data_IF_820397682774
#
_entry.id   IF_820397682774
#
_cell.length_a   1.000
_cell.length_b   1.000
_cell.length_c   1.000
_cell.angle_alpha   90.00
_cell.angle_beta   90.00
_cell.angle_gamma   90.00
#
_symmetry.space_group_name_H-M   'P 1'
#
loop_
_entity.id
_entity.type
_entity.pdbx_description
1 polymer ?
#
# COMPACT_ATOMS: atom_id res chain seq x y z
N UNK A 1 -7.18 -5.29 9.09
CA UNK A 1 -6.52 -4.84 8.10
C UNK A 1 -5.14 -5.86 7.50
N UNK A 2 -4.44 -6.56 8.12
CA UNK A 2 -3.31 -7.69 6.78
C UNK A 2 -4.22 -8.65 6.62
N UNK A 3 -5.06 -9.07 6.60
CA UNK A 3 -5.88 -10.32 6.02
C UNK A 3 -6.39 -9.73 4.75
N UNK A 4 -7.25 -8.29 5.22
CA UNK A 4 -7.49 -7.78 4.08
C UNK A 4 -6.99 -7.13 3.06
N UNK A 5 -5.90 -6.65 3.64
CA UNK A 5 -4.79 -5.95 2.73
C UNK A 5 -4.16 -7.23 1.68
N UNK A 6 -3.81 -8.22 2.00
CA UNK A 6 -2.87 -9.40 1.78
C UNK A 6 -4.04 -9.79 0.80
N UNK A 7 -5.85 -10.31 0.57
CA UNK A 7 -6.10 -10.91 -0.29
C UNK A 7 -6.41 -9.79 -1.39
N UNK A 8 -6.53 -8.62 -1.27
CA UNK A 8 -6.38 -7.49 -2.39
C UNK A 8 -5.39 -7.22 -3.10
N UNK A 9 -3.96 -7.54 -2.37
CA UNK A 9 -2.43 -7.22 -3.03
C UNK A 9 -2.67 -8.53 -4.12
N UNK A 10 -2.94 -9.60 -3.16
CA UNK A 10 -2.86 -10.49 -4.19
C UNK A 10 -3.64 -10.73 -5.21
N UNK A 11 -4.91 -10.23 -5.24
CA UNK A 11 -5.81 -9.99 -6.28
C UNK A 11 -5.20 -9.24 -7.55
N UNK A 12 -4.90 -8.00 -6.63
CA UNK A 12 -3.94 -7.21 -7.83
C UNK A 12 -2.95 -7.32 -8.78
N UNK A 13 -1.96 -8.60 -7.90
CA UNK A 13 -1.01 -9.27 -8.60
C UNK A 13 -1.46 -9.85 -9.74
N UNK A 14 -2.49 -11.35 -9.34
CA UNK A 14 -3.04 -11.59 -10.44
C UNK A 14 -3.63 -11.35 -11.70
N UNK A 15 -4.20 -9.88 -11.51
CA UNK A 15 -5.09 -9.16 -12.57
C UNK A 15 -3.82 -8.45 -13.14
N UNK A 16 -3.05 -7.84 -12.99
CA UNK A 16 -2.22 -7.01 -13.40
C UNK A 16 -0.91 -8.40 -14.39
N UNK A 17 -0.67 -9.65 -13.57
CA UNK A 17 -0.51 -10.50 -14.78
C UNK A 17 -1.69 -11.14 -15.66
N UNK A 18 -2.65 -10.85 -15.67
CA UNK A 18 -3.57 -10.97 -16.83
C UNK A 18 -3.28 -10.12 -17.76
N UNK A 19 -3.16 -8.61 -16.82
CA UNK A 19 -3.11 -7.38 -18.26
C UNK A 19 -2.11 -7.52 -18.57
N UNK A 20 -0.90 -7.72 -17.93
CA UNK A 20 0.18 -8.24 -19.25
C UNK A 20 0.16 -9.21 -20.24
N UNK A 21 -0.87 -10.48 -19.73
CA UNK A 21 -0.36 -11.57 -20.85
C UNK A 21 -1.61 -11.03 -21.77
N UNK A 22 -2.99 -10.32 -21.78
CA UNK A 22 -3.71 -9.98 -22.40
C UNK A 22 -2.90 -9.27 -23.85
N UNK A 23 -2.03 -8.12 -23.07
CA UNK A 23 -1.47 -6.83 -23.46
C UNK A 23 -0.02 -7.88 -24.45
N UNK A 24 0.43 -8.74 -24.63
CA UNK A 24 1.30 -9.59 -24.84
C UNK A 24 0.55 -10.32 -26.28
N UNK A 25 -0.72 -10.96 -25.81
CA UNK A 25 -1.60 -10.65 -27.36
C UNK A 25 -2.31 -9.94 -28.44
N UNK A 26 -2.23 -8.88 -27.88
CA UNK A 26 -2.37 -8.01 -28.95
C UNK A 26 -4.05 -7.81 -28.56
N UNK A 27 -4.79 -8.31 -27.73
CA UNK A 27 -6.06 -8.32 -27.20
C UNK A 27 -7.20 -7.33 -26.66
N UNK A 28 -6.60 -6.46 -27.28
CA UNK A 28 -7.12 -4.94 -27.15
C UNK A 28 -8.68 -4.63 -26.16
N UNK A 29 -9.61 -5.77 -26.34
CA UNK A 29 -10.74 -5.54 -25.84
C UNK A 29 -10.58 -6.02 -24.39
N UNK A 30 -10.01 -7.51 -24.30
CA UNK A 30 -9.80 -7.92 -23.33
C UNK A 30 -8.87 -7.00 -22.27
N UNK A 31 -7.71 -6.33 -22.94
CA UNK A 31 -7.29 -5.05 -22.06
C UNK A 31 -7.76 -4.44 -21.30
N UNK A 32 -8.99 -4.01 -22.07
CA UNK A 32 -9.48 -2.28 -21.76
C UNK A 32 -10.37 -3.51 -20.58
N UNK A 33 -10.84 -4.14 -20.53
CA UNK A 33 -11.49 -4.70 -19.45
C UNK A 33 -11.07 -5.19 -17.81
N UNK A 34 -9.95 -5.85 -18.26
CA UNK A 34 -8.89 -6.17 -17.68
C UNK A 34 -8.24 -5.14 -16.72
N UNK A 35 -8.30 -3.51 -17.33
CA UNK A 35 -7.53 -2.58 -16.88
C UNK A 35 -8.57 -1.67 -16.28
N UNK A 36 -9.63 -2.00 -16.48
CA UNK A 36 -11.49 -1.29 -15.70
C UNK A 36 -11.56 -2.37 -14.43
N UNK A 37 -10.79 -3.40 -14.12
CA UNK A 37 -11.36 -4.34 -13.15
C UNK A 37 -9.89 -3.39 -11.98
N UNK A 38 -8.95 -3.89 -13.11
CA UNK A 38 -7.37 -3.68 -11.72
C UNK A 38 -7.96 -2.10 -11.23
N UNK A 39 -8.32 -1.41 -11.64
CA UNK A 39 -8.79 0.04 -11.63
C UNK A 39 -9.35 0.20 -10.35
N UNK A 40 -11.02 -0.81 -10.32
CA UNK A 40 -11.61 -1.03 -9.44
C UNK A 40 -10.80 -1.67 -7.59
N UNK A 41 -9.69 -2.71 -8.31
CA UNK A 41 -8.95 -3.28 -6.88
C UNK A 41 -7.85 -2.56 -6.64
N UNK A 42 -7.75 -1.18 -7.38
CA UNK A 42 -6.40 -0.26 -6.87
C UNK A 42 -7.40 0.42 -6.01
N UNK A 43 -8.56 0.94 -6.51
CA UNK A 43 -9.43 1.82 -5.10
C UNK A 43 -9.65 1.23 -4.03
N UNK A 44 -10.32 -0.23 -4.45
CA UNK A 44 -10.42 -0.83 -2.40
C UNK A 44 -9.46 -0.66 -1.96
N UNK A 45 -7.77 -0.95 -2.50
CA UNK A 45 -6.82 -1.14 -1.68
C UNK A 45 -6.53 0.36 -1.21
N UNK A 46 -6.92 1.59 -2.01
CA UNK A 46 -6.38 2.71 -1.55
C UNK A 46 -7.37 2.96 -0.31
N UNK A 47 -8.24 2.81 -0.84
CA UNK A 47 -9.26 3.45 0.14
C UNK A 47 -9.09 2.24 1.90
N UNK A 48 -8.56 0.96 1.46
CA UNK A 48 -7.73 0.31 2.84
C UNK A 48 -6.76 0.77 3.25
N UNK A 49 -5.54 1.22 2.51
CA UNK A 49 -4.34 2.21 3.00
C UNK A 49 -5.05 3.34 3.52
N UNK A 50 -5.75 4.17 3.00
CA UNK A 50 -5.96 5.34 3.68
C UNK A 50 -6.46 5.36 5.08
N UNK A 51 -7.44 4.22 5.24
CA UNK A 51 -8.24 4.02 6.21
C UNK A 51 -7.45 3.81 7.84
N UNK A 52 -6.11 3.01 7.38
CA UNK A 52 -5.39 2.46 8.45
C UNK A 52 -4.32 3.64 8.84
N UNK A 53 -3.62 4.40 7.69
CA UNK A 53 -2.74 5.52 7.97
C UNK A 53 -3.43 6.39 8.56
N UNK A 54 -5.44 7.02 8.49
CA UNK A 54 -5.70 7.70 9.35
C UNK A 54 -5.88 7.58 10.65
N UNK A 55 -6.23 6.31 11.00
CA UNK A 55 -5.79 5.38 12.43
C UNK A 55 -4.49 5.73 12.65
N UNK A 56 -3.81 5.56 12.29
CA UNK A 56 -1.79 5.00 13.00
C UNK A 56 -1.86 6.79 13.01
N UNK A 57 -2.38 7.49 12.37
CA UNK A 57 -1.71 9.48 12.59
C UNK A 57 -2.60 9.93 13.52
N UNK A 58 -4.11 9.21 13.38
CA UNK A 58 -4.57 10.48 14.41
C UNK A 58 -4.72 9.57 15.98
N UNK A 59 -4.45 8.66 15.99
CA UNK A 59 -5.14 7.90 17.18
C UNK A 59 -3.91 7.12 17.89
N UNK A 60 -2.85 6.02 17.07
CA UNK A 60 -2.43 4.77 17.49
C UNK A 60 -0.49 5.53 17.68
N UNK A 61 -0.49 6.32 16.89
CA UNK A 61 0.70 6.73 17.08
C UNK A 61 0.45 7.70 17.96
N UNK A 62 0.07 8.47 18.51
CA UNK A 62 -0.17 9.74 19.31
C UNK A 62 -0.56 9.06 20.48
N UNK A 63 -0.81 8.02 20.93
CA UNK A 63 -1.23 7.19 22.19
C UNK A 63 -0.05 5.91 22.31
N UNK A 64 0.78 5.74 21.99
CA UNK A 64 1.68 5.04 22.20
C UNK A 64 2.78 5.80 23.23
N UNK A 65 2.71 4.78 23.81
CA UNK A 65 3.58 5.55 25.29
C UNK A 65 5.01 4.95 25.64
N UNK A 66 4.81 3.38 25.07
CA UNK A 66 6.26 2.60 24.88
C UNK A 66 6.91 3.29 23.60
N UNK A 67 8.51 2.50 23.79
CA UNK A 67 9.12 2.17 22.68
C UNK A 67 8.30 1.25 21.65
N UNK A 68 8.15 0.13 22.18
CA UNK A 68 8.44 -0.95 20.95
C UNK A 68 6.78 -1.20 20.56
N UNK A 69 5.54 -0.03 21.36
CA UNK A 69 4.48 0.23 20.26
C UNK A 69 4.63 0.96 19.35
N UNK A 70 5.13 2.33 19.87
CA UNK A 70 5.70 3.05 18.98
C UNK A 70 6.50 2.68 17.22
N UNK A 71 7.40 1.82 17.39
CA UNK A 71 8.50 0.67 16.52
C UNK A 71 7.42 -0.11 15.65
N UNK A 72 6.29 -0.42 16.48
CA UNK A 72 5.71 -1.54 15.79
C UNK A 72 4.46 -0.50 15.26
N UNK A 73 3.99 0.50 15.18
CA UNK A 73 3.00 1.40 14.41
C UNK A 73 3.68 2.09 13.18
N UNK A 74 4.97 2.53 13.81
CA UNK A 74 5.55 3.36 12.49
C UNK A 74 5.99 2.36 11.65
N UNK A 75 6.34 1.39 12.16
CA UNK A 75 6.78 0.08 10.73
C UNK A 75 5.70 -0.24 10.11
N UNK A 76 4.68 -0.54 10.53
CA UNK A 76 2.78 -0.56 10.04
C UNK A 76 2.80 0.29 9.84
N UNK A 77 2.78 1.70 10.02
CA UNK A 77 2.63 2.72 8.69
C UNK A 77 3.64 2.78 7.72
N UNK A 78 4.86 2.52 7.61
CA UNK A 78 5.77 2.30 6.40
C UNK A 78 5.42 0.95 5.71
N UNK A 79 4.52 0.30 5.99
CA UNK A 79 4.38 -1.10 5.33
C UNK A 79 3.04 -0.72 4.31
N UNK A 80 2.28 0.54 5.25
CA UNK A 80 1.41 0.20 4.02
C UNK A 80 0.97 1.46 3.06
N UNK A 81 2.40 2.90 3.47
CA UNK A 81 2.68 3.45 2.26
C UNK A 81 3.70 2.29 1.14
N UNK A 82 4.65 1.35 1.67
CA UNK A 82 4.69 0.44 0.67
C UNK A 82 4.05 -0.10 -0.02
N UNK A 83 2.47 -0.46 0.43
CA UNK A 83 1.78 -1.23 -0.15
C UNK A 83 1.06 -0.34 -1.41
N UNK A 84 0.84 1.03 -0.71
CA UNK A 84 0.35 2.18 -2.25
C UNK A 84 1.40 2.35 -2.82
N UNK A 85 2.48 2.23 -2.95
CA UNK A 85 3.82 2.53 -4.07
C UNK A 85 4.03 1.27 -4.79
N UNK A 86 3.30 -0.34 -4.88
CA UNK A 86 3.74 -1.08 -5.13
C UNK A 86 2.21 -0.50 -6.35
N UNK A 87 1.53 -0.15 -6.51
CA UNK A 87 0.54 0.14 -7.75
C UNK A 87 0.20 1.56 -8.09
N UNK A 88 0.66 2.49 -7.08
CA UNK A 88 0.77 4.04 -7.48
C UNK A 88 1.86 3.98 -9.06
N UNK A 89 1.52 4.94 -9.19
CA UNK A 89 2.26 5.72 -10.75
C UNK A 89 2.69 7.43 -10.76
N UNK A 90 3.70 7.76 -11.35
CA UNK A 90 4.19 8.89 -11.22
C UNK A 90 4.71 9.38 -10.15
N UNK A 91 3.96 10.60 -9.97
CA UNK A 91 4.22 11.13 -8.27
C UNK A 91 3.86 11.12 -7.31
N UNK A 92 2.52 10.23 -7.03
CA UNK A 92 1.73 9.49 -6.25
C UNK A 92 2.78 8.47 -5.31
N UNK A 93 3.20 7.86 -6.64
CA UNK A 93 4.62 6.75 -6.54
C UNK A 93 5.85 6.97 -5.68
N UNK A 94 6.24 8.36 -6.14
CA UNK A 94 6.88 8.53 -5.49
C UNK A 94 6.86 9.47 -3.78
N UNK A 95 5.69 9.87 -3.80
CA UNK A 95 5.22 10.63 -2.80
C UNK A 95 5.21 9.20 -1.35
N UNK A 96 4.45 8.54 -1.92
CA UNK A 96 4.28 6.97 -0.82
C UNK A 96 5.70 6.32 -0.71
N UNK A 97 6.80 6.63 -1.92
CA UNK A 97 7.77 5.73 -1.53
C UNK A 97 8.80 6.49 -0.52
N UNK A 98 8.87 7.88 -0.05
CA UNK A 98 9.13 8.94 0.61
C UNK A 98 8.36 8.83 1.91
N UNK A 99 7.33 8.82 2.15
CA UNK A 99 6.70 8.25 3.40
C UNK A 99 6.59 7.17 3.65
N UNK A 100 7.18 5.79 2.58
CA UNK A 100 7.69 4.67 3.63
C UNK A 100 8.73 4.86 4.06
N UNK A 101 9.92 5.37 3.71
CA UNK A 101 11.36 5.64 3.82
C UNK A 101 11.07 6.65 5.04
N UNK A 102 10.11 7.74 5.08
CA UNK A 102 10.13 8.52 6.31
C UNK A 102 9.47 7.83 7.75
N UNK A 103 8.52 6.91 7.44
CA UNK A 103 7.64 5.93 8.47
C UNK A 103 9.14 5.15 9.02
N UNK A 104 9.74 4.24 8.32
CA UNK A 104 10.52 3.19 8.84
C UNK A 104 11.89 3.79 9.54
N UNK A 105 12.38 4.74 8.82
CA UNK A 105 13.57 5.55 9.52
C UNK A 105 12.97 5.99 11.17
N UNK A 106 11.46 6.68 10.91
CA UNK A 106 11.24 6.90 12.50
C UNK A 106 11.21 5.84 13.28
N UNK A 107 10.50 4.16 12.60
CA UNK A 107 10.79 3.15 13.71
C UNK A 107 12.03 2.64 13.98
N UNK A 108 12.98 3.20 12.90
CA UNK A 108 14.22 2.68 13.12
C UNK A 108 15.17 3.45 14.08
N UNK A 109 15.10 4.74 14.14
CA UNK A 109 15.78 5.15 15.15
C UNK A 109 15.62 5.54 16.82
N UNK A 110 14.12 5.62 16.97
CA UNK A 110 13.63 5.11 18.06
C UNK A 110 13.66 3.67 19.14
N UNK A 111 13.83 2.67 17.42
CA UNK A 111 14.29 1.04 18.03
C UNK A 111 15.97 1.16 18.53
N UNK A 112 16.65 2.40 18.17
CA UNK A 112 18.20 1.77 18.33
C UNK A 112 18.62 3.51 19.40
N UNK A 113 17.90 4.26 19.95
CA UNK A 113 17.47 4.78 21.35
C UNK A 113 17.60 4.52 22.45
#
# INVERSE_FOLDING_TARGET
YKNVIGSLRAAWRIVSSIEQKEESRKNEEHVTLVKGYRSKVELELSAVCAGILGLLDSHLIPSASTSESKVFYLKMKGDYYRYLAEFKVGDERKSAAEDTMLAYKAAQDIALA
#
